data_IF_408458542015
#
_entry.id   IF_408458542015
#
_cell.length_a   1.000
_cell.length_b   1.000
_cell.length_c   1.000
_cell.angle_alpha   90.00
_cell.angle_beta   90.00
_cell.angle_gamma   90.00
#
_symmetry.space_group_name_H-M   'P 1'
#
loop_
_entity.id
_entity.type
_entity.pdbx_description
1 polymer ?
#
# COMPACT_ATOMS: atom_id res chain seq x y z
N UNK A 1 19.50 -4.54 -15.39
CA UNK A 1 17.81 -4.83 -16.16
C UNK A 1 16.85 -4.95 -14.79
N UNK A 2 16.97 -6.03 -14.39
CA UNK A 2 16.03 -6.60 -13.24
C UNK A 2 15.58 -4.84 -12.00
N UNK A 3 16.48 -3.78 -12.17
CA UNK A 3 16.39 -2.55 -11.18
C UNK A 3 15.19 -1.72 -12.13
N UNK A 4 15.39 -2.07 -13.20
CA UNK A 4 14.46 -1.05 -14.63
C UNK A 4 13.21 -1.49 -14.17
N UNK A 5 12.98 -2.73 -13.92
CA UNK A 5 12.03 -3.50 -14.09
C UNK A 5 10.96 -3.22 -13.02
N UNK A 6 12.16 -3.32 -11.56
CA UNK A 6 11.41 -3.54 -10.21
C UNK A 6 11.30 -1.89 -10.30
N UNK A 7 11.76 -1.09 -10.43
CA UNK A 7 10.72 0.76 -10.46
C UNK A 7 10.04 0.69 -11.21
N UNK A 8 9.34 0.41 -12.03
CA UNK A 8 8.44 0.21 -13.04
C UNK A 8 7.33 -0.13 -12.36
N UNK A 9 7.56 -1.61 -11.92
CA UNK A 9 6.26 -2.95 -11.43
C UNK A 9 6.36 -1.43 -9.80
N UNK A 10 7.20 -0.79 -9.17
CA UNK A 10 7.15 -0.66 -7.79
C UNK A 10 6.13 0.89 -8.06
N UNK A 11 6.23 1.80 -9.08
CA UNK A 11 5.47 3.29 -9.64
C UNK A 11 3.85 2.47 -9.97
N UNK A 12 3.91 1.22 -10.79
CA UNK A 12 2.41 0.84 -11.07
C UNK A 12 1.85 1.06 -9.78
N UNK A 13 2.88 -0.33 -9.09
CA UNK A 13 1.87 -0.49 -7.27
C UNK A 13 1.53 0.86 -6.97
N UNK A 14 2.20 1.66 -6.97
CA UNK A 14 2.05 3.43 -5.91
C UNK A 14 0.53 3.85 -6.42
N UNK A 15 0.50 3.85 -7.80
CA UNK A 15 -0.52 4.05 -8.54
C UNK A 15 -1.75 3.84 -8.48
N UNK A 16 -1.65 2.21 -8.59
CA UNK A 16 -2.44 1.59 -7.63
C UNK A 16 -2.91 1.88 -6.54
N UNK A 17 -2.11 1.79 -5.81
CA UNK A 17 -2.74 1.61 -4.14
C UNK A 17 -2.91 3.30 -3.95
N UNK A 18 -2.31 4.50 -4.47
CA UNK A 18 -3.12 6.05 -4.30
C UNK A 18 -4.74 6.13 -5.21
N UNK A 19 -4.68 5.45 -6.12
CA UNK A 19 -6.22 5.31 -6.65
C UNK A 19 -6.97 4.66 -5.66
N UNK A 20 -6.53 3.77 -5.33
CA UNK A 20 -7.41 3.22 -4.10
C UNK A 20 -7.77 3.73 -2.81
N UNK A 21 -6.80 4.39 -2.30
CA UNK A 21 -7.02 5.11 -1.18
C UNK A 21 -7.52 6.18 -1.62
N UNK A 22 -7.69 6.82 -2.83
CA UNK A 22 -8.46 8.32 -2.96
C UNK A 22 -9.93 7.62 -2.93
N UNK A 23 -10.07 6.38 -3.67
CA UNK A 23 -11.52 5.79 -4.25
C UNK A 23 -12.31 5.34 -2.31
N UNK A 24 -11.30 5.26 -1.98
CA UNK A 24 -11.68 4.99 -0.73
C UNK A 24 -12.19 5.99 0.10
N UNK A 25 -11.45 7.25 0.24
CA UNK A 25 -11.69 8.25 0.93
C UNK A 25 -13.58 8.62 0.39
N UNK A 26 -13.63 9.02 -0.83
CA UNK A 26 -14.48 9.71 -2.27
C UNK A 26 -15.57 8.32 -1.39
N UNK A 27 -15.76 7.01 -1.49
CA UNK A 27 -16.88 6.48 -1.42
C UNK A 27 -17.08 6.69 0.37
N UNK A 28 -16.44 6.81 1.09
CA UNK A 28 -16.68 7.41 2.75
C UNK A 28 -17.23 8.44 2.80
N UNK A 29 -17.27 9.23 1.89
CA UNK A 29 -17.70 10.79 1.97
C UNK A 29 -19.58 11.02 1.63
N UNK A 30 -19.25 10.01 0.71
CA UNK A 30 -21.04 9.86 0.45
C UNK A 30 -21.86 9.22 1.53
N UNK A 31 -21.79 9.77 2.70
CA UNK A 31 -22.76 9.83 3.74
C UNK A 31 -24.35 10.50 3.84
N UNK A 32 -24.64 10.24 2.58
CA UNK A 32 -26.17 10.97 2.85
C UNK A 32 -27.63 10.76 1.51
N UNK A 33 -27.35 8.77 1.72
CA UNK A 33 -28.10 8.27 0.64
C UNK A 33 -28.59 6.89 1.54
N UNK A 34 -29.91 7.25 2.21
CA UNK A 34 -30.50 6.45 3.10
C UNK A 34 -31.45 5.47 2.25
N UNK A 35 -30.79 4.52 1.25
CA UNK A 35 -31.47 3.91 0.02
C UNK A 35 -30.35 2.31 -0.69
N UNK A 36 -30.50 1.62 0.59
CA UNK A 36 -29.93 0.24 0.29
C UNK A 36 -29.30 -0.07 -0.83
N UNK A 37 -28.39 0.82 -1.84
CA UNK A 37 -27.60 0.42 -3.10
C UNK A 37 -25.93 0.82 -2.34
N UNK A 38 -25.41 -0.20 -1.99
CA UNK A 38 -24.16 -0.56 -1.84
C UNK A 38 -22.92 0.74 -2.11
N UNK A 39 -22.38 1.24 -0.97
CA UNK A 39 -21.12 2.52 -1.34
C UNK A 39 -20.40 1.86 -2.37
N UNK A 40 -20.84 2.20 -3.46
CA UNK A 40 -19.88 2.53 -4.86
C UNK A 40 -18.81 3.80 -4.95
N UNK A 41 -17.46 3.65 -4.67
CA UNK A 41 -16.90 4.75 -5.36
C UNK A 41 -16.73 4.93 -6.41
N UNK A 42 -15.89 5.41 -7.32
CA UNK A 42 -15.58 5.88 -8.77
C UNK A 42 -15.25 4.22 -9.43
N UNK A 43 -15.13 3.25 -8.50
CA UNK A 43 -14.60 1.91 -8.59
C UNK A 43 -16.07 0.76 -7.97
N UNK A 44 -16.92 1.17 -9.12
CA UNK A 44 -18.36 0.31 -8.74
C UNK A 44 -18.02 -0.76 -8.29
N UNK A 45 -17.38 -1.48 -7.31
CA UNK A 45 -16.95 -2.97 -6.73
C UNK A 45 -17.42 -2.53 -5.54
N UNK A 46 -17.81 -3.73 -4.82
CA UNK A 46 -17.83 -4.05 -3.08
C UNK A 46 -16.53 -3.98 -3.16
N UNK A 47 -16.67 -3.35 -1.74
CA UNK A 47 -15.54 -2.49 -1.11
C UNK A 47 -14.50 -3.86 -0.33
N UNK A 48 -15.00 -4.94 -0.21
CA UNK A 48 -13.58 -5.70 -0.27
C UNK A 48 -13.42 -6.23 -1.35
N UNK A 49 -13.69 -6.28 -2.93
CA UNK A 49 -13.47 -6.69 -4.00
C UNK A 49 -12.01 -5.97 -4.03
N UNK A 50 -12.31 -4.58 -3.94
CA UNK A 50 -11.38 -3.74 -4.51
C UNK A 50 -10.25 -3.31 -3.23
N UNK A 51 -10.38 -3.80 -2.14
CA UNK A 51 -9.34 -3.79 -1.07
C UNK A 51 -8.42 -5.26 -1.41
N UNK A 52 -8.88 -6.08 -2.10
CA UNK A 52 -8.37 -7.23 -2.49
C UNK A 52 -7.09 -6.94 -3.29
N UNK A 53 -8.02 -6.59 -4.39
CA UNK A 53 -6.98 -6.36 -5.51
C UNK A 53 -6.40 -5.12 -5.99
N UNK A 54 -6.93 -4.01 -5.61
CA UNK A 54 -5.23 -2.18 -5.24
C UNK A 54 -5.33 -2.46 -3.63
N UNK A 55 -5.30 -3.20 -2.77
CA UNK A 55 -4.50 -3.44 -1.38
C UNK A 55 -3.32 -4.64 -1.54
N UNK A 56 -3.92 -5.47 -1.54
CA UNK A 56 -3.08 -7.00 -1.37
C UNK A 56 -1.90 -7.72 -2.29
N UNK A 57 -2.83 -7.45 -3.73
CA UNK A 57 -1.69 -7.10 -5.69
C UNK A 57 -0.76 -6.10 -5.19
N UNK A 58 -0.68 -5.25 -5.25
CA UNK A 58 -0.07 -4.35 -5.25
C UNK A 58 0.99 -4.25 -3.88
N UNK A 59 0.80 -4.32 -2.88
CA UNK A 59 1.54 -4.67 -1.51
C UNK A 59 2.55 -5.63 -1.88
N UNK A 60 1.98 -6.73 -2.47
CA UNK A 60 2.94 -7.80 -2.78
C UNK A 60 4.00 -7.78 -3.94
N UNK A 61 3.96 -7.16 -5.03
CA UNK A 61 4.38 -6.37 -6.04
C UNK A 61 5.76 -5.49 -5.60
N UNK A 62 4.96 -4.57 -4.65
CA UNK A 62 6.46 -4.16 -3.45
C UNK A 62 7.47 -4.73 -2.59
N UNK A 63 7.23 -6.04 -2.37
CA UNK A 63 7.77 -6.89 -1.87
C UNK A 63 8.44 -7.72 -2.73
N UNK A 64 7.78 -8.28 -4.11
CA UNK A 64 8.65 -8.72 -4.75
C UNK A 64 9.82 -7.93 -5.57
N UNK A 65 9.23 -6.72 -5.86
CA UNK A 65 10.47 -5.41 -6.00
C UNK A 65 11.65 -5.51 -5.20
N UNK A 66 11.47 -5.38 -3.83
CA UNK A 66 12.41 -5.58 -3.12
C UNK A 66 13.37 -6.76 -2.86
N UNK A 67 13.02 -8.00 -3.50
CA UNK A 67 13.65 -8.96 -3.46
C UNK A 67 14.36 -9.38 -4.33
N UNK A 68 13.67 -8.92 -5.53
CA UNK A 68 14.52 -9.51 -7.08
C UNK A 68 15.60 -8.29 -6.54
N UNK A 69 15.96 -7.03 -6.39
CA UNK A 69 17.08 -6.38 -6.44
C UNK A 69 17.21 -6.11 -5.17
N UNK A 70 17.44 -7.07 -4.33
CA UNK A 70 18.15 -7.01 -3.26
C UNK A 70 19.49 -6.66 -3.16
N UNK A 71 20.39 -7.49 -4.33
CA UNK A 71 21.53 -6.95 -4.45
C UNK A 71 21.92 -5.86 -5.07
N UNK A 72 20.97 -5.53 -6.30
CA UNK A 72 21.26 -4.16 -6.86
C UNK A 72 20.89 -2.85 -6.00
N UNK A 73 21.96 -2.34 -5.39
CA UNK A 73 21.39 -1.07 -4.37
C UNK A 73 21.10 0.12 -5.32
N UNK A 74 19.94 0.54 -4.65
CA UNK A 74 19.58 1.92 -5.35
C UNK A 74 18.36 2.43 -4.42
N UNK A 75 18.57 3.90 -4.01
CA UNK A 75 18.14 4.58 -3.38
C UNK A 75 17.06 5.17 -4.07
N UNK A 76 16.53 5.40 -5.03
CA UNK A 76 15.48 5.53 -5.65
C UNK A 76 14.24 4.35 -5.39
N UNK A 77 14.63 3.01 -5.79
CA UNK A 77 13.65 2.23 -5.40
C UNK A 77 13.82 1.88 -4.35
N UNK A 78 14.07 2.06 -3.17
CA UNK A 78 14.02 1.93 -1.37
C UNK A 78 13.64 3.17 -1.28
N UNK A 79 13.17 4.45 -1.78
CA UNK A 79 12.53 5.47 -1.70
C UNK A 79 10.82 4.76 -1.86
N UNK A 80 10.57 4.93 -3.34
CA UNK A 80 9.37 4.13 -3.64
C UNK A 80 8.49 3.02 -2.73
N UNK A 81 9.52 2.17 -2.27
CA UNK A 81 9.31 0.93 -1.40
C UNK A 81 8.93 1.58 -0.16
N UNK A 82 9.12 2.23 0.65
CA UNK A 82 9.14 3.55 1.84
C UNK A 82 7.74 4.01 1.60
N UNK A 83 7.49 4.91 0.50
CA UNK A 83 6.01 5.34 0.17
C UNK A 83 4.78 4.41 0.15
N UNK A 84 5.54 3.50 -0.65
CA UNK A 84 4.62 2.58 -0.58
C UNK A 84 3.73 1.39 0.45
N UNK A 85 4.98 1.70 1.51
CA UNK A 85 4.58 1.01 2.92
C UNK A 85 3.99 2.42 3.41
N UNK A 86 4.36 3.27 3.56
CA UNK A 86 3.91 4.58 4.25
C UNK A 86 2.35 4.46 3.77
N UNK A 87 2.10 4.20 2.65
CA UNK A 87 0.87 4.43 1.86
C UNK A 87 -0.18 3.54 2.48
N UNK A 88 0.42 2.09 2.43
CA UNK A 88 -0.23 1.50 3.30
C UNK A 88 -1.06 1.85 4.76
N UNK A 89 0.07 2.23 5.47
CA UNK A 89 -0.26 2.48 6.61
C UNK A 89 -1.19 3.73 6.98
N UNK A 90 -1.11 4.73 5.65
CA UNK A 90 -2.06 5.71 5.96
C UNK A 90 -3.47 4.86 5.47
N UNK A 91 -3.89 4.26 4.38
CA UNK A 91 -4.77 3.82 4.21
C UNK A 91 -5.61 2.96 5.14
N UNK A 92 -4.87 2.43 5.74
CA UNK A 92 -5.06 1.73 6.73
C UNK A 92 -5.71 2.12 8.10
N UNK A 93 -5.47 3.21 8.22
CA UNK A 93 -5.39 3.89 9.58
C UNK A 93 -6.65 4.71 9.07
N UNK A 94 -6.82 5.33 7.97
CA UNK A 94 -8.21 5.70 7.47
C UNK A 94 -9.69 4.98 7.39
N UNK A 95 -9.34 3.74 6.87
CA UNK A 95 -10.29 2.75 7.13
C UNK A 95 -10.71 2.05 8.39
N UNK A 96 -9.74 2.40 9.44
CA UNK A 96 -10.04 1.90 10.89
C UNK A 96 -10.65 2.76 11.35
N UNK A 97 -10.31 4.39 10.71
CA UNK A 97 -10.90 5.26 11.62
C UNK A 97 -12.39 5.90 11.25
N UNK A 98 -13.07 5.30 9.86
CA UNK A 98 -14.08 5.86 9.52
C UNK A 98 -15.19 4.72 9.82
N UNK A 99 -14.63 3.36 10.56
CA UNK A 99 -15.61 2.55 10.85
C UNK A 99 -16.22 2.48 12.42
N UNK A 100 -15.40 3.42 13.04
CA UNK A 100 -15.41 3.74 14.37
C UNK A 100 -15.54 2.96 15.53
N UNK A 101 -14.74 1.85 15.36
CA UNK A 101 -15.15 1.17 16.44
C UNK A 101 -16.01 -0.42 16.27
N UNK A 102 -16.96 -0.47 15.16
CA UNK A 102 -18.09 -1.37 14.87
C UNK A 102 -17.50 -2.43 14.14
N UNK A 103 -16.28 -2.76 13.95
CA UNK A 103 -15.78 -3.51 13.19
C UNK A 103 -15.62 -5.02 13.84
N UNK A 104 -16.33 -6.38 13.32
CA UNK A 104 -15.97 -7.35 13.44
C UNK A 104 -14.51 -7.66 13.56
N UNK A 105 -14.08 -8.87 15.06
CA UNK A 105 -13.01 -8.79 15.79
C UNK A 105 -12.12 -9.69 14.35
N UNK A 106 -12.59 -10.22 13.25
CA UNK A 106 -12.17 -10.58 11.96
C UNK A 106 -11.63 -9.65 11.03
N UNK A 107 -12.43 -8.43 10.78
CA UNK A 107 -11.92 -7.19 9.86
C UNK A 107 -10.79 -6.69 10.93
N UNK A 108 -11.23 -6.74 12.47
CA UNK A 108 -9.83 -6.22 12.70
C UNK A 108 -8.69 -6.75 13.16
N UNK A 109 -8.85 -8.14 12.64
CA UNK A 109 -7.46 -9.30 12.21
C UNK A 109 -7.05 -8.99 11.29
N UNK A 110 -7.65 -8.73 10.15
CA UNK A 110 -7.18 -8.62 8.85
C UNK A 110 -6.47 -7.27 8.68
N UNK A 111 -7.33 -6.37 9.04
CA UNK A 111 -6.88 -4.81 8.90
C UNK A 111 -5.43 -4.75 9.43
N UNK A 112 -5.71 -5.55 10.76
CA UNK A 112 -4.32 -5.64 11.38
C UNK A 112 -2.83 -6.10 11.10
N UNK A 113 -3.10 -7.39 10.36
CA UNK A 113 -2.64 -8.29 9.51
C UNK A 113 -1.98 -6.94 8.30
N UNK A 114 -2.74 -6.25 7.49
CA UNK A 114 -1.88 -5.38 6.10
C UNK A 114 -1.37 -4.50 6.91
N UNK A 115 -1.80 -3.59 8.36
CA UNK A 115 -1.41 -2.33 8.59
C UNK A 115 0.47 -3.52 8.38
N UNK A 116 0.52 -4.16 9.51
CA UNK A 116 1.45 -4.85 10.18
C UNK A 116 2.56 -5.33 8.31
N UNK A 117 2.15 -5.82 7.32
CA UNK A 117 2.55 -5.82 5.89
C UNK A 117 3.05 -4.27 5.34
N UNK A 118 2.43 -2.94 6.13
CA UNK A 118 2.54 -2.26 5.59
C UNK A 118 3.74 -1.32 6.26
N UNK A 119 4.01 -1.90 7.47
CA UNK A 119 5.38 -1.81 8.48
C UNK A 119 6.48 -2.56 8.01
N UNK A 120 6.48 -3.93 7.55
CA UNK A 120 7.26 -4.35 7.36
C UNK A 120 8.16 -4.06 5.63
N UNK A 121 7.20 -3.82 4.92
CA UNK A 121 7.08 -2.63 3.79
C UNK A 121 7.81 -1.57 3.93
N UNK A 122 7.37 -0.48 5.09
CA UNK A 122 8.50 0.89 5.29
C UNK A 122 9.96 0.28 5.48
N UNK A 123 10.03 -0.16 6.33
CA UNK A 123 11.17 -0.82 7.16
C UNK A 123 12.33 -1.35 5.94
N UNK A 124 11.41 -2.56 5.15
CA UNK A 124 12.42 -2.95 4.11
C UNK A 124 12.91 -1.94 3.25
N UNK A 125 12.40 -0.34 2.45
CA UNK A 125 12.00 0.49 2.22
C UNK A 125 13.32 1.09 2.65
N UNK A 126 13.58 1.39 4.03
CA UNK A 126 14.05 2.49 4.43
C UNK A 126 15.51 1.21 4.95
N UNK A 127 15.56 -0.42 4.88
CA UNK A 127 16.70 -0.54 4.91
C UNK A 127 17.53 -0.48 3.51
N UNK A 128 16.99 -0.52 2.49
CA UNK A 128 17.56 -0.75 1.65
C UNK A 128 18.19 1.28 0.73
N UNK A 129 17.27 2.26 1.66
CA UNK A 129 17.99 3.00 1.95
C UNK A 129 19.02 3.43 2.57
N UNK A 130 19.14 3.03 3.42
CA UNK A 130 20.55 3.14 4.12
C UNK A 130 21.58 2.53 3.21
N UNK A 131 21.30 1.02 2.88
CA UNK A 131 22.44 -0.30 2.74
C UNK A 131 22.74 0.99 1.48
N UNK A 132 21.82 1.46 0.29
CA UNK A 132 22.59 2.57 -0.86
C UNK A 132 23.34 3.82 -0.39
N UNK A 133 23.53 3.92 0.56
CA UNK A 133 23.66 5.43 1.28
C UNK A 133 25.55 5.23 1.21
N UNK A 134 25.24 3.61 2.32
CA UNK A 134 26.54 3.21 3.18
C UNK A 134 27.31 3.02 1.76
N UNK A 135 26.94 2.04 0.88
CA UNK A 135 28.07 1.87 -0.54
C UNK A 135 28.41 2.76 -1.15
N UNK A 136 27.44 3.74 -1.26
CA UNK A 136 27.96 5.51 -1.84
C UNK A 136 28.95 5.71 -1.23
N UNK A 137 28.85 5.89 0.14
CA UNK A 137 29.76 6.61 1.14
C UNK A 137 31.39 6.40 1.09
N UNK A 138 31.89 4.40 0.77
CA UNK A 138 32.87 4.01 0.62
C UNK A 138 33.69 3.40 -0.74
N UNK A 139 33.12 4.17 -1.83
CA UNK A 139 33.43 3.89 -3.28
C UNK A 139 33.49 5.09 -3.10
#
# INVERSE_FOLDING_TARGET
>A
MALKAAIVMSVISIAMLAIYGADVMVAGHDTGNDNGNEKTGFLQMNASVRGSIFGIIPSAMLIISFFITRKEPSKKLGILITIGGALIIIGTAIILGMEGGNLPERAVREFGAVLAIGIIIAILGGLKIRKSTKIAATG
#
